data_IF_892762286428
#
_entry.id   IF_892762286428
#
_cell.length_a   1.000
_cell.length_b   1.000
_cell.length_c   1.000
_cell.angle_alpha   90.00
_cell.angle_beta   90.00
_cell.angle_gamma   90.00
#
_symmetry.space_group_name_H-M   'P 1'
#
loop_
_entity.id
_entity.type
_entity.pdbx_description
1 polymer ?
#
# COMPACT_ATOMS: atom_id res chain seq x y z
N UNK A 1 -18.78 -20.12 11.81
CA UNK A 1 -17.75 -20.75 10.47
C UNK A 1 -17.04 -18.42 10.34
N UNK A 2 -17.46 -18.20 9.77
CA UNK A 2 -17.25 -16.88 8.84
C UNK A 2 -17.42 -15.61 9.31
N UNK A 3 -18.06 -15.78 10.70
CA UNK A 3 -18.40 -14.77 11.77
C UNK A 3 -17.51 -15.36 12.93
N UNK A 4 -16.41 -16.31 13.07
CA UNK A 4 -15.64 -16.95 14.02
C UNK A 4 -14.34 -16.53 13.50
N UNK A 5 -14.07 -16.50 12.36
CA UNK A 5 -12.78 -16.02 11.79
C UNK A 5 -12.52 -14.57 11.81
N UNK A 6 -13.47 -13.53 11.52
CA UNK A 6 -13.46 -11.89 11.14
C UNK A 6 -13.63 -11.81 13.02
N UNK A 7 -14.40 -12.50 13.81
CA UNK A 7 -14.07 -12.09 15.45
C UNK A 7 -12.65 -12.72 15.46
N UNK A 8 -11.84 -13.46 15.15
CA UNK A 8 -10.61 -13.89 15.47
C UNK A 8 -9.20 -12.99 15.09
N UNK A 9 -9.38 -12.10 14.16
CA UNK A 9 -8.94 -10.91 13.83
C UNK A 9 -8.85 -10.09 14.95
N UNK A 10 -9.91 -9.83 15.20
CA UNK A 10 -10.62 -8.87 17.00
C UNK A 10 -10.14 -9.30 17.60
N UNK A 11 -9.88 -10.51 17.87
CA UNK A 11 -9.08 -11.05 19.12
C UNK A 11 -7.80 -10.47 19.68
N UNK A 12 -7.60 -9.93 20.80
CA UNK A 12 -6.27 -9.15 21.58
C UNK A 12 -5.24 -10.71 21.18
N UNK A 13 -6.01 -11.89 21.84
CA UNK A 13 -4.73 -12.92 21.87
C UNK A 13 -4.32 -13.70 20.32
N UNK A 14 -5.05 -13.14 19.33
CA UNK A 14 -4.32 -13.28 17.61
C UNK A 14 -3.21 -12.34 17.64
N UNK A 15 -3.69 -11.51 18.27
CA UNK A 15 -2.80 -9.99 17.48
C UNK A 15 -1.45 -10.40 18.70
N UNK A 16 -1.94 -10.53 19.82
CA UNK A 16 -0.64 -10.93 20.62
C UNK A 16 0.40 -11.95 19.78
N UNK A 17 -0.31 -13.34 19.70
CA UNK A 17 0.87 -14.57 19.32
C UNK A 17 1.07 -14.22 17.71
N UNK A 18 0.19 -13.30 17.18
CA UNK A 18 1.34 -12.74 16.14
C UNK A 18 2.00 -11.75 15.96
N UNK A 19 1.80 -11.30 16.54
CA UNK A 19 3.19 -10.44 16.91
C UNK A 19 4.32 -11.16 17.41
N UNK A 20 4.53 -11.99 18.66
CA UNK A 20 5.92 -12.75 19.25
C UNK A 20 6.11 -13.54 17.77
N UNK A 21 4.98 -14.28 17.05
CA UNK A 21 6.03 -14.62 15.77
C UNK A 21 6.94 -14.15 15.07
N UNK A 22 6.20 -12.74 14.22
CA UNK A 22 6.82 -11.81 14.06
C UNK A 22 8.45 -11.28 14.16
N UNK A 23 8.45 -11.52 16.06
CA UNK A 23 9.12 -10.79 16.27
C UNK A 23 10.30 -11.87 16.46
N UNK A 24 9.96 -13.19 15.95
CA UNK A 24 10.86 -14.19 15.99
C UNK A 24 11.47 -14.45 14.67
N UNK A 25 10.29 -13.58 13.93
CA UNK A 25 11.16 -13.66 12.20
C UNK A 25 11.81 -12.81 11.74
N UNK A 26 12.12 -11.29 12.60
CA UNK A 26 12.99 -10.60 12.38
C UNK A 26 11.97 -9.21 12.11
N UNK A 27 10.80 -9.05 12.07
CA UNK A 27 10.00 -8.10 11.86
C UNK A 27 9.94 -7.30 13.19
N UNK A 28 10.70 -6.75 13.66
CA UNK A 28 10.43 -6.67 15.38
C UNK A 28 9.61 -5.45 15.57
N UNK A 29 9.73 -3.88 14.36
CA UNK A 29 8.68 -3.08 14.30
C UNK A 29 7.50 -3.70 14.18
N UNK A 30 6.80 -4.90 13.41
CA UNK A 30 5.32 -5.26 14.03
C UNK A 30 5.46 -6.36 15.01
N UNK A 31 6.77 -6.43 16.10
CA UNK A 31 6.94 -7.28 17.56
C UNK A 31 5.99 -6.86 18.38
N UNK A 32 5.38 -5.76 18.23
CA UNK A 32 4.60 -5.17 19.23
C UNK A 32 3.13 -5.52 18.55
N UNK A 33 2.32 -5.67 19.86
CA UNK A 33 0.77 -6.08 19.27
C UNK A 33 0.07 -4.80 19.10
N UNK A 34 0.41 -3.63 19.85
CA UNK A 34 -0.34 -2.44 19.23
C UNK A 34 0.29 -1.85 18.03
N UNK A 35 1.38 -2.58 17.58
CA UNK A 35 2.07 -1.43 16.39
C UNK A 35 1.25 -2.48 14.81
N UNK A 36 1.25 -3.80 15.66
CA UNK A 36 0.27 -4.76 14.47
C UNK A 36 -0.99 -4.60 14.32
N UNK A 37 -1.45 -4.15 15.41
CA UNK A 37 -2.89 -3.86 15.18
C UNK A 37 -3.40 -3.00 14.67
N UNK A 38 -2.52 -1.48 14.80
CA UNK A 38 -2.49 0.03 13.73
C UNK A 38 -2.26 -0.92 12.55
N UNK A 39 -1.26 -1.50 12.35
CA UNK A 39 -0.80 -2.01 11.20
C UNK A 39 -1.71 -2.60 10.05
N UNK A 40 -2.58 -3.59 10.76
CA UNK A 40 -3.58 -4.26 10.26
C UNK A 40 -5.10 -3.39 9.75
N UNK A 41 -5.55 -2.56 10.90
CA UNK A 41 -6.29 -1.74 10.79
C UNK A 41 -5.85 -0.77 9.58
N UNK A 42 -5.34 -0.83 8.95
CA UNK A 42 -4.61 0.69 8.20
C UNK A 42 -4.44 -0.37 6.42
N UNK A 43 -4.07 -1.62 6.81
CA UNK A 43 -3.49 -2.17 5.53
C UNK A 43 -3.86 -3.54 5.33
N UNK A 44 -4.41 -4.09 6.07
CA UNK A 44 -5.09 -5.24 5.83
C UNK A 44 -6.71 -5.38 5.14
N UNK A 45 -7.05 -5.93 4.15
CA UNK A 45 -8.35 -6.06 3.85
C UNK A 45 -8.88 -7.61 3.92
N UNK A 46 -10.37 -7.68 4.44
CA UNK A 46 -10.85 -9.12 4.43
C UNK A 46 -11.79 -9.63 3.54
N UNK A 47 -12.10 -9.89 2.90
CA UNK A 47 -12.94 -10.09 1.35
C UNK A 47 -13.46 -11.52 1.61
N UNK A 48 -14.72 -11.63 1.94
CA UNK A 48 -15.14 -12.95 1.88
C UNK A 48 -15.49 -13.79 0.50
N UNK A 49 -14.75 -14.71 -0.12
CA UNK A 49 -15.07 -15.96 -0.70
C UNK A 49 -15.59 -16.98 -0.82
N UNK A 50 -17.14 -16.64 -1.09
CA UNK A 50 -17.99 -17.60 -1.56
C UNK A 50 -18.48 -17.89 -0.19
N UNK A 51 -18.98 -19.14 0.39
CA UNK A 51 -19.98 -19.80 1.44
C UNK A 51 -18.70 -20.22 2.62
N UNK A 52 -17.51 -20.44 2.39
CA UNK A 52 -17.01 -20.99 3.28
C UNK A 52 -15.65 -20.48 3.56
N UNK A 53 -15.06 -19.44 2.37
CA UNK A 53 -13.67 -18.94 2.61
C UNK A 53 -13.42 -17.56 2.58
N UNK A 54 -12.64 -17.16 2.84
CA UNK A 54 -11.64 -15.48 3.42
C UNK A 54 -10.18 -15.68 2.56
N UNK A 55 -10.38 -14.05 2.01
CA UNK A 55 -9.26 -13.74 1.33
C UNK A 55 -8.89 -12.45 2.09
N UNK A 56 -7.42 -12.59 2.55
CA UNK A 56 -6.56 -12.22 3.11
C UNK A 56 -5.77 -10.98 2.45
N UNK A 57 -5.98 -9.91 2.10
CA UNK A 57 -5.04 -8.71 1.10
C UNK A 57 -4.38 -8.07 1.91
N UNK A 58 -2.87 -8.42 1.87
CA UNK A 58 -2.31 -7.12 3.31
C UNK A 58 -1.50 -6.22 1.59
N UNK A 59 -1.72 -4.63 2.50
CA UNK A 59 -1.34 -3.62 1.55
C UNK A 59 0.32 -3.52 2.19
N UNK A 60 1.72 -3.85 1.45
CA UNK A 60 3.18 -3.74 1.66
C UNK A 60 4.20 -3.37 0.99
N UNK A 61 5.03 -2.18 1.37
CA UNK A 61 5.97 -2.21 0.42
C UNK A 61 7.13 -3.42 0.65
N UNK A 62 6.97 -4.10 -0.32
CA UNK A 62 8.05 -5.29 -1.07
C UNK A 62 7.36 -6.45 -0.56
N UNK A 63 8.00 -7.45 -1.90
CA UNK A 63 7.01 -9.09 -1.67
C UNK A 63 7.19 -9.94 -0.59
N UNK A 64 8.94 -10.00 0.07
CA UNK A 64 9.37 -10.73 0.80
C UNK A 64 8.53 -10.16 2.29
N UNK A 65 8.61 -9.23 2.86
CA UNK A 65 8.08 -8.68 4.40
C UNK A 65 6.50 -8.94 4.03
N UNK A 66 5.54 -8.34 2.82
CA UNK A 66 4.24 -8.70 3.11
C UNK A 66 4.04 -10.66 2.99
N UNK A 67 4.95 -11.20 2.12
CA UNK A 67 4.71 -12.92 2.22
C UNK A 67 4.72 -12.97 3.81
N UNK A 68 5.96 -12.74 4.21
CA UNK A 68 6.32 -13.31 5.91
C UNK A 68 5.13 -13.05 6.84
N UNK A 69 4.41 -11.63 6.56
CA UNK A 69 3.25 -10.92 7.52
C UNK A 69 1.84 -11.79 7.09
N UNK A 70 1.80 -11.93 5.81
CA UNK A 70 0.42 -12.94 5.89
C UNK A 70 0.59 -14.47 6.07
N UNK A 71 1.77 -15.04 5.69
CA UNK A 71 2.18 -16.16 6.35
C UNK A 71 1.69 -16.53 7.59
N UNK A 72 2.58 -15.52 8.24
CA UNK A 72 2.41 -15.45 9.99
C UNK A 72 0.68 -15.25 10.64
N UNK A 73 0.52 -14.77 9.75
CA UNK A 73 -1.51 -14.34 10.11
C UNK A 73 -1.83 -15.94 9.76
N UNK A 74 -1.67 -16.24 9.11
CA UNK A 74 -2.34 -17.49 8.27
C UNK A 74 -2.05 -19.00 9.04
N UNK A 75 -1.03 -18.65 9.54
CA UNK A 75 -0.14 -19.66 10.45
C UNK A 75 -0.94 -19.26 11.82
N UNK A 76 -1.23 -18.01 12.21
CA UNK A 76 -1.60 -17.75 13.50
C UNK A 76 -3.32 -18.10 13.98
N UNK A 77 -3.86 -17.71 12.46
CA UNK A 77 -5.33 -18.13 12.44
C UNK A 77 -5.58 -19.44 12.69
N UNK A 78 -5.12 -20.13 11.62
CA UNK A 78 -5.32 -21.70 11.51
C UNK A 78 -5.31 -22.24 12.97
N UNK A 79 -3.90 -22.34 13.44
CA UNK A 79 -3.37 -22.48 15.16
C UNK A 79 -4.88 -22.19 16.17
N UNK A 80 -5.28 -20.82 16.51
CA UNK A 80 -6.27 -20.77 17.13
C UNK A 80 -7.52 -21.31 16.83
N UNK A 81 -7.75 -21.28 15.36
CA UNK A 81 -8.44 -21.75 15.02
C UNK A 81 -9.03 -23.52 15.51
N UNK A 82 -8.19 -24.02 15.04
CA UNK A 82 -8.18 -25.39 15.13
C UNK A 82 -7.90 -25.60 16.97
N UNK A 83 -7.33 -24.91 17.89
CA UNK A 83 -7.08 -25.03 19.27
C UNK A 83 -8.58 -24.81 19.85
N UNK A 84 -9.24 -24.02 19.34
CA UNK A 84 -10.85 -23.88 19.83
C UNK A 84 -11.46 -24.38 19.64
N UNK A 85 -11.67 -25.32 18.18
CA UNK A 85 -11.78 -26.86 17.99
C UNK A 85 -11.35 -27.75 18.58
N UNK A 86 -10.26 -27.98 18.81
CA UNK A 86 -10.10 -29.06 20.06
C UNK A 86 -10.54 -29.23 20.86
N UNK A 87 -11.34 -28.44 21.09
CA UNK A 87 -12.38 -28.30 22.61
C UNK A 87 -13.64 -28.72 22.54
N UNK A 88 -14.26 -28.66 21.06
CA UNK A 88 -15.25 -28.89 20.32
C UNK A 88 -15.36 -30.38 19.80
N UNK A 89 -16.75 -31.04 19.91
CA UNK A 89 -16.59 -32.43 19.66
C UNK A 89 -16.66 -33.01 18.03
N UNK A 90 -16.56 -31.88 17.17
CA UNK A 90 -17.09 -31.83 16.19
C UNK A 90 -15.83 -32.11 15.02
N UNK A 91 -14.86 -32.18 15.03
CA UNK A 91 -13.51 -32.93 14.32
C UNK A 91 -13.39 -31.92 13.16
N UNK A 92 -14.07 -30.98 12.38
CA UNK A 92 -13.79 -30.27 11.52
C UNK A 92 -12.35 -29.61 11.24
N UNK A 93 -11.39 -29.66 10.94
CA UNK A 93 -10.32 -28.92 10.60
C UNK A 93 -10.04 -27.71 9.44
N UNK A 94 -9.68 -26.78 10.22
CA UNK A 94 -9.20 -25.54 9.09
C UNK A 94 -8.02 -25.36 8.36
N UNK A 95 -7.82 -25.75 7.39
CA UNK A 95 -6.83 -25.51 6.34
C UNK A 95 -6.63 -24.25 5.32
N UNK A 96 -5.73 -24.11 4.86
CA UNK A 96 -5.12 -23.06 4.23
C UNK A 96 -5.36 -23.52 2.49
N UNK A 97 -6.27 -22.84 1.66
CA UNK A 97 -6.67 -22.88 1.00
C UNK A 97 -5.61 -22.89 -0.47
N UNK A 98 -5.20 -21.97 -0.24
CA UNK A 98 -3.96 -21.19 -1.31
C UNK A 98 -2.81 -20.81 -0.41
N UNK A 99 -1.69 -20.95 -0.70
CA UNK A 99 -0.41 -20.03 -0.03
C UNK A 99 -0.67 -18.70 -0.46
N UNK A 100 -0.05 -17.44 0.53
CA UNK A 100 -0.05 -15.75 -0.40
C UNK A 100 0.80 -15.88 -1.35
N UNK A 101 -0.29 -14.95 -2.83
CA UNK A 101 0.58 -14.70 -3.58
C UNK A 101 0.19 -13.52 -3.68
N UNK A 102 1.72 -12.69 -4.31
CA UNK A 102 2.10 -11.22 -4.55
C UNK A 102 0.93 -10.48 -6.01
N UNK A 103 0.05 -10.17 -6.30
CA UNK A 103 -1.03 -9.30 -6.85
C UNK A 103 -0.56 -7.80 -7.26
N UNK A 104 0.65 -7.89 -8.16
CA UNK A 104 0.66 -6.67 -8.38
C UNK A 104 1.32 -5.55 -7.20
N UNK A 105 1.87 -4.28 -8.56
CA UNK A 105 2.23 -3.20 -7.61
C UNK A 105 0.83 -2.17 -7.50
N UNK A 106 0.25 -1.96 -6.19
CA UNK A 106 -0.54 -1.17 -5.76
C UNK A 106 0.03 0.09 -5.89
N UNK A 107 -0.85 1.15 -7.65
CA UNK A 107 -0.19 2.64 -7.74
C UNK A 107 -1.26 3.40 -6.80
N UNK A 108 0.03 4.33 -6.27
CA UNK A 108 -0.12 4.96 -4.91
C UNK A 108 -0.94 6.11 -5.86
N UNK A 109 -1.88 6.45 -5.55
CA UNK A 109 -2.70 7.82 -6.08
C UNK A 109 -2.04 8.77 -5.59
N UNK A 110 -1.63 8.90 -4.44
CA UNK A 110 -0.75 10.13 -4.12
C UNK A 110 0.29 10.64 -4.47
N UNK A 111 1.43 9.75 -5.54
CA UNK A 111 2.19 9.82 -6.05
C UNK A 111 1.74 10.41 -7.67
N UNK A 112 0.54 9.84 -7.84
CA UNK A 112 0.28 10.35 -9.73
C UNK A 112 -0.52 11.65 -9.35
N UNK A 113 -1.07 12.33 -7.85
CA UNK A 113 -1.55 13.74 -7.87
C UNK A 113 0.00 14.54 -7.83
N UNK A 114 0.93 14.50 -7.15
CA UNK A 114 1.85 14.61 -6.58
C UNK A 114 2.56 15.03 -8.15
N UNK A 115 2.63 14.36 -8.85
CA UNK A 115 3.42 14.22 -10.33
C UNK A 115 2.10 15.21 -11.58
N UNK A 116 1.08 15.05 -11.12
CA UNK A 116 0.36 15.84 -11.66
C UNK A 116 0.42 17.79 -11.15
N UNK A 117 0.69 18.30 -10.00
CA UNK A 117 0.71 19.22 -10.11
C UNK A 117 2.21 19.78 -10.13
N UNK A 118 3.41 19.11 -9.91
CA UNK A 118 4.17 19.70 -10.04
C UNK A 118 4.72 19.72 -11.45
N UNK A 119 4.38 18.48 -12.26
CA UNK A 119 4.22 18.53 -14.10
C UNK A 119 3.83 19.52 -14.38
N UNK A 120 2.43 19.59 -14.10
CA UNK A 120 1.76 21.31 -14.10
C UNK A 120 2.17 22.39 -13.92
N UNK A 121 2.58 22.28 -12.85
CA UNK A 121 3.44 23.90 -12.09
C UNK A 121 4.48 24.15 -13.33
N UNK A 122 5.14 23.12 -13.22
CA UNK A 122 6.83 23.11 -14.05
C UNK A 122 6.64 23.73 -15.84
N UNK A 123 5.20 22.78 -16.22
CA UNK A 123 5.02 23.54 -17.51
C UNK A 123 4.52 24.69 -17.54
N UNK A 124 3.58 25.51 -16.71
CA UNK A 124 3.28 27.11 -16.34
C UNK A 124 4.16 27.99 -16.58
N UNK A 125 5.17 27.83 -15.71
CA UNK A 125 6.72 28.65 -14.98
C UNK A 125 7.19 27.92 -16.88
N UNK A 126 7.51 27.55 -16.90
CA UNK A 126 8.17 27.40 -18.52
C UNK A 126 7.30 28.26 -19.65
N UNK A 127 6.15 28.05 -19.73
CA UNK A 127 5.08 28.61 -20.20
C UNK A 127 5.39 30.39 -20.31
N UNK A 128 5.12 30.35 -19.36
CA UNK A 128 5.18 32.11 -18.56
C UNK A 128 6.54 32.68 -18.91
N UNK A 129 7.56 31.87 -18.58
CA UNK A 129 9.21 32.31 -19.19
C UNK A 129 9.12 32.68 -20.71
N UNK A 130 8.93 31.38 -21.55
CA UNK A 130 8.96 31.70 -23.02
C UNK A 130 8.27 32.54 -23.54
N UNK A 131 6.95 32.61 -22.92
CA UNK A 131 6.38 34.01 -23.34
C UNK A 131 6.70 35.78 -22.79
N UNK A 132 7.58 35.63 -21.75
CA UNK A 132 8.40 36.75 -21.43
C UNK A 132 9.13 36.94 -22.04
N UNK A 133 10.13 35.87 -22.74
CA UNK A 133 11.57 35.66 -23.62
C UNK A 133 11.06 36.22 -24.66
N UNK A 134 9.81 35.54 -25.16
CA UNK A 134 9.49 36.11 -26.82
C UNK A 134 8.87 37.60 -26.89
N UNK A 135 8.50 38.17 -26.07
CA UNK A 135 7.91 39.33 -26.24
C UNK A 135 9.18 40.64 -25.94
N UNK A 136 10.31 40.27 -25.05
CA UNK A 136 11.56 40.87 -24.80
C UNK A 136 12.30 41.10 -26.18
N UNK A 137 12.68 39.26 -26.30
CA UNK A 137 13.08 39.16 -27.96
C UNK A 137 12.55 39.89 -29.04
N UNK A 138 11.48 39.84 -29.28
CA UNK A 138 11.12 40.94 -30.37
C UNK A 138 11.09 42.61 -30.15
N UNK A 139 10.34 43.13 -29.34
CA UNK A 139 11.46 44.61 -28.50
C UNK A 139 12.38 44.68 -28.96
N UNK A 140 13.44 44.24 -28.70
CA UNK A 140 14.87 44.00 -29.06
C UNK A 140 15.41 43.98 -30.40
N UNK A 141 14.51 43.26 -31.22
CA UNK A 141 14.56 43.29 -32.50
C UNK A 141 13.92 44.57 -33.19
N UNK A 142 12.99 44.98 -32.67
CA UNK A 142 12.29 45.64 -33.43
C UNK A 142 13.68 47.33 -33.15
N UNK A 143 13.87 47.59 -31.80
CA UNK A 143 14.52 48.65 -31.95
C UNK A 143 15.85 49.01 -32.98
N UNK A 144 16.51 47.41 -33.08
CA UNK A 144 17.69 46.98 -33.72
C UNK A 144 17.43 46.98 -35.28
N UNK A 145 16.25 46.62 -36.06
CA UNK A 145 15.72 47.08 -37.13
C UNK A 145 15.41 48.94 -37.21
N UNK A 146 15.30 49.53 -36.35
CA UNK A 146 15.24 51.03 -36.52
C UNK A 146 16.50 51.72 -36.47
N UNK A 147 17.33 51.27 -36.05
CA UNK A 147 19.07 51.68 -36.11
C UNK A 147 19.78 51.25 -37.07
N UNK A 148 18.97 49.74 -38.57
CA UNK A 148 19.87 50.06 -39.42
C UNK A 148 19.51 51.07 -40.45
N UNK A 149 20.82 51.47 -40.92
CA UNK A 149 21.25 52.54 -41.86
C UNK A 149 20.62 51.90 -43.21
N UNK A 150 20.14 53.25 -43.79
CA UNK A 150 19.50 53.15 -45.33
C UNK A 150 20.10 52.82 -46.27
N UNK A 151 19.79 52.19 -47.23
CA UNK A 151 20.87 51.56 -48.65
C UNK A 151 20.67 52.61 -49.29
N UNK A 152 22.12 52.84 -49.64
CA UNK A 152 22.75 54.01 -50.29
C UNK A 152 22.43 53.44 -51.85
#
# INVERSE_FOLDING_TARGET
WRTSLKKLLDDPRFVDAAAARLKRRGLVELGSPATLNSFLHQRLDVAERGPAGLTLTLLEQGEQPARLVLDTLLATAVSLANDARRLGAEGLSTQVAAPPAVVGAVEDRRLVVASAIVGAGALALLGCAWIVASRTSRAAQALQDDDAPLPL
#
